data_IF_974560913460
#
_entry.id   IF_974560913460
#
_cell.length_a   1.000
_cell.length_b   1.000
_cell.length_c   1.000
_cell.angle_alpha   90.00
_cell.angle_beta   90.00
_cell.angle_gamma   90.00
#
_symmetry.space_group_name_H-M   'P 1'
#
loop_
_entity.id
_entity.type
_entity.pdbx_description
1 polymer ?
#
# COMPACT_ATOMS: atom_id res chain seq x y z
N UNK A 1 11.71 57.20 -27.76
CA UNK A 1 11.46 56.88 -26.61
C UNK A 1 10.51 55.16 -26.01
N UNK A 2 10.32 55.06 -24.81
CA UNK A 2 10.85 53.57 -24.61
C UNK A 2 9.98 52.52 -25.00
N UNK A 3 10.39 51.44 -24.51
CA UNK A 3 9.81 50.14 -24.61
C UNK A 3 9.25 49.56 -23.45
N UNK A 4 8.03 49.45 -23.61
CA UNK A 4 7.40 49.30 -22.19
C UNK A 4 7.03 47.18 -22.91
N UNK A 5 8.14 46.74 -22.28
CA UNK A 5 7.93 45.24 -21.68
C UNK A 5 6.57 44.71 -20.58
N UNK A 6 5.75 43.88 -21.29
CA UNK A 6 4.99 43.49 -20.51
C UNK A 6 6.14 42.35 -19.34
N UNK A 7 5.93 42.56 -18.01
CA UNK A 7 7.00 41.81 -16.97
C UNK A 7 6.51 40.71 -17.37
N UNK A 8 7.16 39.37 -17.74
CA UNK A 8 7.43 37.94 -17.36
C UNK A 8 6.93 37.67 -16.16
N UNK A 9 5.92 37.15 -15.39
CA UNK A 9 5.50 36.53 -14.11
C UNK A 9 4.42 35.44 -13.94
N UNK A 10 5.08 34.28 -15.23
CA UNK A 10 4.01 33.14 -14.96
C UNK A 10 4.01 32.64 -13.57
N UNK A 11 2.76 33.12 -12.94
CA UNK A 11 2.64 32.58 -11.66
C UNK A 11 2.60 30.55 -11.71
N UNK A 12 4.30 30.36 -11.32
CA UNK A 12 4.12 29.05 -10.88
C UNK A 12 3.55 29.01 -9.04
N UNK A 13 2.64 28.04 -9.11
CA UNK A 13 1.37 28.41 -8.22
C UNK A 13 1.61 27.73 -7.16
N UNK A 14 3.24 27.73 -6.30
CA UNK A 14 3.50 26.83 -5.50
C UNK A 14 2.80 26.83 -3.85
N UNK A 15 1.82 25.53 -4.10
CA UNK A 15 1.31 25.00 -3.07
C UNK A 15 1.31 25.50 -1.95
N UNK A 16 0.65 25.97 -1.26
CA UNK A 16 0.90 26.93 0.30
C UNK A 16 0.92 25.68 1.41
N UNK A 17 1.99 24.78 1.34
CA UNK A 17 2.09 23.65 1.94
C UNK A 17 1.97 23.73 3.71
N UNK A 18 1.77 24.69 4.53
CA UNK A 18 1.51 25.09 5.92
C UNK A 18 3.05 24.93 6.03
N UNK A 19 4.29 24.51 5.55
CA UNK A 19 5.06 24.00 6.65
C UNK A 19 6.22 25.72 6.49
N UNK A 20 7.12 25.65 7.81
CA UNK A 20 7.89 26.74 7.87
C UNK A 20 9.33 26.48 6.97
N UNK A 21 10.03 27.61 6.37
CA UNK A 21 11.40 27.33 5.76
C UNK A 21 12.31 26.86 6.17
N UNK A 22 12.19 26.77 8.01
CA UNK A 22 13.25 25.35 8.58
C UNK A 22 12.38 24.37 8.14
N UNK A 23 11.44 24.03 8.22
CA UNK A 23 10.74 22.82 8.06
C UNK A 23 11.73 22.21 6.92
N UNK A 24 10.95 23.03 5.80
CA UNK A 24 11.14 22.81 4.17
C UNK A 24 12.36 22.18 4.01
N UNK A 25 13.30 23.42 4.51
CA UNK A 25 14.89 23.08 4.28
C UNK A 25 15.45 22.10 5.24
N UNK A 26 14.58 21.14 5.75
CA UNK A 26 14.87 20.35 6.80
C UNK A 26 14.45 18.56 5.96
N UNK A 27 13.28 18.89 5.26
CA UNK A 27 12.68 17.65 4.25
C UNK A 27 13.80 17.51 3.16
N UNK A 28 13.96 18.64 2.42
CA UNK A 28 15.06 19.17 1.58
C UNK A 28 15.91 18.53 1.74
N UNK A 29 16.80 18.94 3.34
CA UNK A 29 17.94 18.09 3.36
C UNK A 29 18.03 16.84 3.21
N UNK A 30 16.72 15.84 3.85
CA UNK A 30 16.63 14.52 3.57
C UNK A 30 16.19 13.55 2.28
N UNK A 31 15.49 14.61 1.20
CA UNK A 31 15.20 14.16 0.05
C UNK A 31 16.95 14.09 -0.96
N UNK A 32 17.68 15.15 -0.40
CA UNK A 32 18.87 14.90 -1.08
C UNK A 32 19.82 13.98 -0.49
N UNK A 33 19.50 12.93 0.34
CA UNK A 33 20.02 11.84 1.32
C UNK A 33 19.89 10.74 1.37
N UNK A 34 18.80 10.39 0.87
CA UNK A 34 18.30 8.64 0.32
C UNK A 34 16.82 9.40 -0.48
N UNK A 35 16.31 8.61 -1.62
CA UNK A 35 14.81 8.79 -2.16
C UNK A 35 14.00 7.30 -1.34
N UNK A 36 14.76 6.23 -1.25
CA UNK A 36 13.68 5.34 -0.78
C UNK A 36 12.88 5.44 0.61
N UNK A 37 13.57 5.78 1.32
CA UNK A 37 12.96 5.65 2.71
C UNK A 37 12.06 7.03 3.10
N UNK A 38 11.97 7.61 2.20
CA UNK A 38 11.23 8.84 2.14
C UNK A 38 9.69 8.53 2.06
N UNK A 39 9.35 7.60 1.51
CA UNK A 39 7.57 7.11 1.67
C UNK A 39 7.21 6.18 2.91
N UNK A 40 8.58 5.72 4.13
CA UNK A 40 8.12 5.42 4.93
C UNK A 40 6.93 6.03 5.87
N UNK A 41 5.86 5.37 6.27
CA UNK A 41 4.55 5.98 7.02
C UNK A 41 5.26 6.45 8.48
N UNK A 42 5.91 5.81 8.82
CA UNK A 42 7.02 5.54 9.95
C UNK A 42 8.20 6.91 10.43
N UNK A 43 8.88 7.11 8.95
CA UNK A 43 9.55 8.03 8.78
C UNK A 43 8.65 9.42 8.83
N UNK A 44 7.51 9.64 8.13
CA UNK A 44 6.76 10.55 8.12
C UNK A 44 6.18 10.67 8.94
N UNK A 45 5.28 9.69 9.84
CA UNK A 45 4.95 9.87 11.60
C UNK A 45 6.40 10.43 12.12
N UNK A 46 7.14 9.94 12.37
CA UNK A 46 8.81 10.60 13.10
C UNK A 46 8.86 12.15 13.09
N UNK A 47 9.08 12.79 11.45
CA UNK A 47 9.19 13.91 11.12
C UNK A 47 8.30 15.11 11.64
N UNK A 48 7.08 13.90 11.37
CA UNK A 48 6.15 15.06 11.83
C UNK A 48 5.74 15.56 12.69
N UNK A 49 5.85 14.22 13.87
CA UNK A 49 5.97 14.32 15.60
C UNK A 49 7.20 15.98 15.87
N UNK A 50 7.95 15.46 15.49
CA UNK A 50 9.69 16.26 15.52
C UNK A 50 9.32 17.71 15.02
N UNK A 51 8.54 18.02 14.20
CA UNK A 51 8.28 18.97 13.90
C UNK A 51 7.14 19.93 14.83
N UNK A 52 5.72 19.30 15.00
CA UNK A 52 4.78 19.43 16.06
C UNK A 52 5.22 19.80 17.34
N UNK A 53 6.12 19.09 17.92
CA UNK A 53 7.14 18.94 19.28
C UNK A 53 8.36 20.43 19.00
N UNK A 54 8.89 21.05 17.71
CA UNK A 54 9.45 22.20 17.33
C UNK A 54 9.07 23.84 18.63
N UNK A 55 9.97 24.19 18.97
CA UNK A 55 9.33 25.75 19.66
C UNK A 55 9.18 26.70 18.55
N UNK A 56 9.76 26.15 17.43
CA UNK A 56 9.16 27.43 16.30
C UNK A 56 7.23 26.97 15.81
N UNK A 57 6.89 26.23 16.13
CA UNK A 57 5.55 26.31 16.87
C UNK A 57 4.88 25.75 17.12
N UNK A 58 5.18 26.55 18.64
CA UNK A 58 4.61 26.91 19.87
C UNK A 58 3.06 27.82 19.01
N UNK A 59 2.26 27.38 19.87
CA UNK A 59 0.39 27.74 19.56
C UNK A 59 0.41 27.46 18.41
N UNK A 60 0.76 26.80 17.36
CA UNK A 60 0.18 26.39 15.87
C UNK A 60 -0.28 24.90 15.76
N UNK A 61 -1.27 24.45 14.83
CA UNK A 61 -1.74 23.50 14.81
C UNK A 61 -0.91 22.29 14.43
N UNK A 62 -1.14 20.89 14.51
CA UNK A 62 0.06 19.32 15.07
C UNK A 62 0.13 19.61 13.31
N UNK A 63 1.29 18.60 13.17
CA UNK A 63 1.19 18.05 11.68
C UNK A 63 0.87 16.99 11.72
N UNK A 64 -0.08 16.61 10.48
CA UNK A 64 -0.34 15.37 10.54
C UNK A 64 0.82 14.56 9.30
N UNK A 65 0.68 13.36 9.46
CA UNK A 65 2.12 13.24 9.06
C UNK A 65 1.81 12.88 7.52
N UNK A 66 0.38 12.63 7.12
CA UNK A 66 0.26 12.81 5.68
C UNK A 66 0.31 13.85 5.01
N UNK A 67 0.72 15.38 5.94
CA UNK A 67 1.43 16.30 5.10
C UNK A 67 2.90 16.36 4.74
N UNK A 68 3.47 15.51 5.49
CA UNK A 68 4.72 15.45 5.08
C UNK A 68 5.19 14.60 4.07
N UNK A 69 4.20 13.38 4.30
CA UNK A 69 3.87 12.36 3.03
C UNK A 69 3.92 13.10 1.57
N UNK A 70 2.82 13.66 1.70
CA UNK A 70 2.30 14.41 -0.15
C UNK A 70 3.14 15.75 -0.18
N UNK A 71 3.82 16.28 0.45
CA UNK A 71 4.93 17.11 0.25
C UNK A 71 6.06 16.66 -0.31
N UNK A 72 6.45 15.41 0.38
CA UNK A 72 7.91 14.47 -0.48
C UNK A 72 7.28 13.91 -1.51
N UNK A 73 6.04 13.41 -2.08
CA UNK A 73 5.28 12.93 -2.77
C UNK A 73 5.48 13.81 -4.39
N UNK A 74 4.77 15.48 -4.31
CA UNK A 74 4.95 16.14 -4.58
C UNK A 74 6.17 16.68 -5.19
N UNK A 75 7.20 17.00 -4.63
CA UNK A 75 8.79 17.53 -4.62
C UNK A 75 9.59 16.08 -5.64
N UNK A 76 9.12 14.57 -5.56
CA UNK A 76 9.96 14.05 -6.10
C UNK A 76 9.37 13.95 -7.75
N UNK A 77 7.87 14.48 -7.86
CA UNK A 77 6.85 14.51 -9.41
C UNK A 77 7.17 15.80 -10.06
N UNK A 78 8.08 16.56 -9.23
CA UNK A 78 8.73 17.67 -9.97
C UNK A 78 9.89 17.41 -10.02
N UNK A 79 10.64 16.48 -9.52
CA UNK A 79 12.05 16.30 -10.22
C UNK A 79 11.99 15.21 -11.19
N UNK A 80 11.18 14.32 -11.17
CA UNK A 80 10.84 13.19 -12.07
C UNK A 80 10.17 14.47 -13.58
N UNK A 81 10.02 15.42 -13.33
CA UNK A 81 9.28 16.30 -14.49
C UNK A 81 10.64 17.16 -15.07
N UNK A 82 11.28 17.18 -14.53
CA UNK A 82 13.21 17.42 -15.33
C UNK A 82 14.25 16.68 -15.77
N UNK A 83 13.72 16.02 -16.80
CA UNK A 83 14.73 15.75 -17.90
C UNK A 83 14.94 16.85 -18.76
N UNK A 84 15.83 17.36 -19.45
CA UNK A 84 15.99 18.56 -20.67
C UNK A 84 15.93 17.31 -22.06
N UNK A 85 15.47 17.49 -22.57
CA UNK A 85 15.60 16.92 -24.04
C UNK A 85 16.63 17.81 -25.12
N UNK A 86 17.95 17.36 -25.41
CA UNK A 86 18.39 18.18 -26.39
C UNK A 86 19.34 17.24 -27.51
N UNK A 87 18.45 17.35 -28.56
CA UNK A 87 19.38 18.01 -29.70
C UNK A 87 20.17 16.79 -30.33
N UNK A 88 20.70 16.33 -31.77
CA UNK A 88 19.53 16.78 -32.73
C UNK A 88 20.66 16.21 -34.09
N UNK A 89 19.64 15.81 -35.03
CA UNK A 89 20.41 15.43 -36.43
C UNK A 89 21.37 13.78 -36.48
N UNK A 90 20.81 13.06 -37.48
CA UNK A 90 21.07 13.79 -38.55
C UNK A 90 20.16 12.63 -39.64
N UNK A 91 19.84 13.11 -41.21
CA UNK A 91 18.86 12.95 -42.33
C UNK A 91 19.21 11.66 -42.63
N UNK A 92 18.09 10.98 -43.48
CA UNK A 92 18.28 11.00 -44.93
C UNK A 92 16.96 10.26 -45.05
N UNK A 93 16.54 10.06 -46.39
CA UNK A 93 15.25 9.82 -46.98
C UNK A 93 15.32 8.41 -47.31
N UNK A 94 14.26 7.43 -47.69
CA UNK A 94 12.91 7.73 -48.76
C UNK A 94 11.82 6.69 -47.77
N UNK A 95 10.93 6.39 -48.13
CA UNK A 95 10.01 7.18 -49.31
C UNK A 95 8.72 7.18 -48.82
N UNK A 96 7.08 7.18 -49.66
CA UNK A 96 6.21 7.81 -50.07
C UNK A 96 5.17 6.74 -50.48
N UNK A 97 3.65 6.61 -50.03
CA UNK A 97 2.47 6.84 -50.76
C UNK A 97 1.75 5.60 -49.79
N UNK A 98 0.10 6.03 -49.59
CA UNK A 98 -0.60 7.73 -49.82
C UNK A 98 -2.34 7.21 -49.07
N UNK A 99 -2.53 7.96 -48.46
CA UNK A 99 -3.92 8.38 -48.34
C UNK A 99 -4.50 8.32 -46.79
N UNK A 100 -4.95 9.41 -46.30
CA UNK A 100 -5.73 10.00 -45.09
C UNK A 100 -6.86 10.56 -45.72
N UNK A 101 -7.82 10.68 -44.81
CA UNK A 101 -7.97 11.42 -43.76
C UNK A 101 -9.06 11.05 -42.34
N UNK A 102 -8.59 11.11 -41.21
CA UNK A 102 -9.11 11.87 -39.68
C UNK A 102 -10.52 10.86 -39.67
N UNK A 103 -10.98 10.33 -38.66
CA UNK A 103 -11.72 11.13 -36.80
C UNK A 103 -10.52 10.18 -35.99
N UNK A 104 -11.06 11.03 -34.97
CA UNK A 104 -9.52 10.66 -33.53
C UNK A 104 -9.99 9.53 -32.70
N UNK A 105 -9.23 9.08 -32.47
CA UNK A 105 -9.39 8.05 -30.84
C UNK A 105 -8.16 7.33 -30.49
N UNK A 106 -7.31 7.26 -29.72
CA UNK A 106 -6.34 6.60 -28.79
C UNK A 106 -6.66 6.12 -27.71
N UNK A 107 -5.89 4.89 -27.30
CA UNK A 107 -5.98 4.51 -26.35
C UNK A 107 -6.66 5.02 -25.08
N UNK A 108 -8.04 3.78 -24.37
CA UNK A 108 -8.14 4.30 -22.89
C UNK A 108 -6.86 4.32 -21.91
N UNK A 109 -7.30 5.40 -20.68
CA UNK A 109 -7.39 5.07 -20.33
C UNK A 109 -8.28 5.93 -19.02
N UNK A 110 -9.77 4.92 -18.49
CA UNK A 110 -10.49 5.33 -18.08
C UNK A 110 -11.21 5.81 -17.05
N UNK A 111 -10.89 6.98 -16.24
CA UNK A 111 -10.44 7.58 -14.93
C UNK A 111 -11.07 6.83 -13.58
N UNK A 112 -10.45 5.75 -12.86
CA UNK A 112 -10.58 5.53 -11.79
C UNK A 112 -9.65 6.53 -11.07
N UNK A 113 -9.59 7.50 -10.17
CA UNK A 113 -10.35 7.70 -8.91
C UNK A 113 -10.17 6.69 -7.65
N UNK A 114 -9.13 7.30 -6.72
CA UNK A 114 -8.73 6.13 -5.48
C UNK A 114 -7.39 6.02 -5.61
N UNK A 115 -6.54 5.93 -4.54
CA UNK A 115 -5.07 5.57 -4.63
C UNK A 115 -4.37 5.89 -3.46
N UNK A 116 -4.84 6.14 -2.70
CA UNK A 116 -3.63 6.46 -1.38
C UNK A 116 -2.64 4.87 -1.82
N UNK A 117 -1.27 5.05 -2.03
CA UNK A 117 -0.18 4.12 -1.98
C UNK A 117 -0.47 3.13 -0.93
N UNK A 118 -0.77 2.27 -0.88
CA UNK A 118 -0.73 1.09 -0.46
C UNK A 118 0.96 0.89 -0.45
N UNK A 119 1.60 0.36 0.98
CA UNK A 119 3.04 0.13 0.63
C UNK A 119 3.55 -0.80 -0.69
N UNK A 120 4.80 -1.14 -1.73
CA UNK A 120 4.95 -1.60 -2.29
C UNK A 120 5.01 -2.90 -1.98
N UNK A 121 3.49 -3.39 -1.50
CA UNK A 121 3.31 -5.27 -0.90
C UNK A 121 3.75 -6.61 -1.83
N UNK A 122 4.03 -6.13 -3.02
CA UNK A 122 4.95 -7.18 -3.98
C UNK A 122 5.81 -7.77 -3.75
N UNK A 123 6.61 -7.59 -2.84
CA UNK A 123 8.02 -8.11 -2.03
C UNK A 123 7.51 -8.55 -1.29
N UNK A 124 5.87 -9.05 -0.58
CA UNK A 124 5.69 -9.52 0.61
C UNK A 124 5.60 -10.72 0.45
N UNK A 125 6.08 -11.83 0.59
CA UNK A 125 5.89 -13.22 -0.21
C UNK A 125 4.63 -14.01 0.69
N UNK A 126 5.00 -13.57 2.49
CA UNK A 126 5.06 -14.45 3.00
C UNK A 126 4.33 -13.99 4.06
N UNK A 127 3.19 -14.58 5.50
CA UNK A 127 2.56 -14.31 6.38
C UNK A 127 2.65 -15.29 7.04
N UNK A 128 2.26 -14.85 8.90
CA UNK A 128 3.14 -16.26 9.72
C UNK A 128 1.79 -15.59 11.12
N UNK A 129 1.56 -16.24 11.64
CA UNK A 129 0.73 -16.38 12.22
C UNK A 129 1.78 -16.17 14.46
N UNK A 130 1.20 -15.00 14.29
CA UNK A 130 1.49 -15.13 16.49
C UNK A 130 1.10 -16.38 17.17
N UNK A 131 1.70 -16.30 18.07
CA UNK A 131 1.42 -16.69 19.06
C UNK A 131 0.57 -16.13 20.36
N UNK A 132 1.11 -15.07 20.35
CA UNK A 132 0.16 -14.31 21.42
C UNK A 132 -1.44 -14.07 21.10
N UNK A 133 -1.97 -13.71 20.06
CA UNK A 133 -3.36 -13.79 19.80
C UNK A 133 -4.07 -15.01 18.86
N UNK A 134 -3.04 -15.32 18.24
CA UNK A 134 -3.32 -16.54 17.19
C UNK A 134 -3.99 -15.72 15.79
N UNK A 135 -3.51 -14.67 15.44
CA UNK A 135 -3.95 -13.32 13.86
C UNK A 135 -2.32 -13.72 13.35
N UNK A 136 -2.75 -13.63 11.69
CA UNK A 136 -1.89 -14.19 10.89
C UNK A 136 -1.44 -12.26 10.79
N UNK A 137 -0.09 -12.31 10.56
CA UNK A 137 0.65 -11.04 10.27
C UNK A 137 1.65 -11.15 8.70
N UNK A 138 1.67 -9.92 7.75
CA UNK A 138 3.24 -9.97 7.01
C UNK A 138 4.31 -9.91 7.58
N UNK A 139 5.07 -11.10 7.27
CA UNK A 139 6.39 -11.07 7.42
C UNK A 139 7.52 -10.09 6.82
N UNK A 140 7.95 -9.11 7.79
CA UNK A 140 8.99 -8.19 7.02
C UNK A 140 10.57 -9.11 6.71
N UNK A 141 10.74 -10.52 7.80
CA UNK A 141 12.19 -10.72 7.48
C UNK A 141 11.78 -11.86 8.35
N UNK A 142 12.83 -12.57 7.86
CA UNK A 142 13.74 -13.87 8.61
C UNK A 142 14.57 -13.74 9.06
N UNK A 143 14.49 -13.91 10.38
CA UNK A 143 16.03 -13.45 10.82
C UNK A 143 17.11 -14.46 11.25
N UNK A 144 16.49 -15.94 11.62
CA UNK A 144 17.41 -16.91 11.84
C UNK A 144 16.51 -18.22 11.86
N UNK A 145 17.01 -19.71 12.17
CA UNK A 145 16.19 -20.60 12.32
C UNK A 145 16.71 -21.49 13.25
N UNK A 146 15.87 -22.71 13.94
CA UNK A 146 16.02 -23.10 14.91
C UNK A 146 15.46 -24.56 14.68
N UNK A 147 16.31 -25.62 15.26
CA UNK A 147 15.52 -26.94 15.23
C UNK A 147 15.09 -27.01 16.75
N UNK A 148 14.06 -27.63 17.09
CA UNK A 148 13.74 -28.05 18.33
C UNK A 148 14.09 -29.69 18.83
N UNK A 149 14.31 -29.83 19.92
CA UNK A 149 14.25 -31.54 19.97
C UNK A 149 13.67 -32.46 19.71
N UNK A 150 12.21 -32.04 19.10
CA UNK A 150 11.10 -32.93 18.55
C UNK A 150 11.33 -32.77 17.06
N UNK A 151 12.54 -32.23 16.41
CA UNK A 151 12.69 -32.16 14.79
C UNK A 151 11.90 -31.11 14.45
N UNK A 152 10.55 -30.50 15.05
CA UNK A 152 9.84 -29.50 14.21
C UNK A 152 11.02 -28.27 14.18
N UNK A 153 11.10 -27.69 12.63
CA UNK A 153 12.01 -26.70 12.41
C UNK A 153 10.96 -25.20 13.04
N UNK A 154 11.51 -24.44 13.57
CA UNK A 154 10.83 -22.70 13.94
C UNK A 154 12.04 -21.91 13.24
N UNK A 155 11.81 -20.66 13.06
CA UNK A 155 12.27 -19.55 12.36
C UNK A 155 11.67 -18.20 13.21
N UNK A 156 13.06 -17.93 13.72
CA UNK A 156 12.18 -16.19 13.88
C UNK A 156 11.84 -15.06 13.20
N UNK A 157 10.92 -14.20 13.39
CA UNK A 157 10.36 -13.55 12.07
C UNK A 157 10.23 -12.55 13.17
N UNK A 158 10.43 -11.19 12.26
CA UNK A 158 10.01 -9.75 12.45
C UNK A 158 8.55 -9.27 11.69
N UNK A 159 7.63 -9.25 12.33
CA UNK A 159 6.51 -8.67 10.97
C UNK A 159 6.12 -7.06 11.06
N UNK A 160 5.70 -6.97 9.48
CA UNK A 160 5.42 -5.30 9.10
C UNK A 160 4.91 -4.30 10.12
N UNK A 161 6.13 -3.66 10.35
CA UNK A 161 5.48 -2.42 11.21
C UNK A 161 6.09 -2.61 13.00
N UNK A 162 6.60 -3.78 13.35
CA UNK A 162 6.88 -4.21 14.21
C UNK A 162 8.41 -3.83 14.78
N UNK A 163 8.56 -3.97 15.61
CA UNK A 163 10.04 -3.39 16.37
C UNK A 163 10.88 -5.37 16.56
N UNK A 164 11.80 -5.03 17.32
CA UNK A 164 12.84 -6.27 17.12
C UNK A 164 12.39 -6.75 18.73
N UNK A 165 11.52 -5.81 19.97
CA UNK A 165 10.66 -6.15 20.93
C UNK A 165 9.92 -6.93 20.69
N UNK A 166 9.46 -6.79 19.26
CA UNK A 166 8.05 -8.34 19.39
C UNK A 166 8.25 -9.25 17.86
N UNK A 167 10.00 -9.58 17.78
CA UNK A 167 9.97 -10.66 16.85
C UNK A 167 10.03 -12.21 17.45
N UNK A 168 9.14 -13.31 16.69
CA UNK A 168 8.59 -14.54 17.27
C UNK A 168 8.88 -15.57 16.91
N UNK A 169 9.37 -16.40 17.40
CA UNK A 169 9.54 -17.69 17.34
C UNK A 169 7.98 -18.26 16.42
N UNK A 170 8.28 -18.72 15.59
CA UNK A 170 6.93 -19.68 15.03
C UNK A 170 7.29 -20.95 14.37
N UNK A 171 6.65 -21.49 14.19
CA UNK A 171 6.28 -22.99 13.23
C UNK A 171 6.45 -23.33 11.88
N UNK A 172 7.51 -23.56 11.07
CA UNK A 172 7.42 -23.42 9.94
C UNK A 172 6.38 -23.95 9.02
N UNK A 173 6.18 -24.82 9.63
CA UNK A 173 4.83 -26.26 8.99
C UNK A 173 3.28 -25.22 9.14
N UNK A 174 3.17 -24.99 10.40
CA UNK A 174 2.02 -24.54 11.57
C UNK A 174 1.77 -23.16 11.05
N UNK A 175 2.56 -21.90 11.09
CA UNK A 175 2.49 -20.78 11.34
C UNK A 175 3.44 -20.36 10.30
N UNK A 176 3.40 -20.44 9.24
CA UNK A 176 4.64 -19.77 8.36
C UNK A 176 3.38 -20.04 6.79
N UNK A 177 3.05 -19.50 5.97
CA UNK A 177 2.52 -19.46 4.69
C UNK A 177 2.61 -18.28 3.97
N UNK A 178 3.00 -18.51 2.54
CA UNK A 178 2.32 -17.84 1.28
C UNK A 178 1.37 -16.78 1.56
N UNK A 179 1.65 -15.26 1.44
CA UNK A 179 0.39 -14.32 1.75
C UNK A 179 -0.87 -14.85 1.12
N UNK A 180 -1.92 -14.59 1.76
CA UNK A 180 -3.31 -14.68 1.44
C UNK A 180 -3.49 -13.56 0.02
N UNK A 181 -4.48 -14.03 -1.02
CA UNK A 181 -4.56 -13.36 -1.88
C UNK A 181 -6.40 -12.74 -1.83
N UNK A 182 -6.61 -11.22 -1.82
CA UNK A 182 -7.58 -11.31 -2.14
C UNK A 182 -8.77 -11.26 -2.72
N UNK A 183 -9.59 -11.72 -2.31
CA UNK A 183 -10.93 -12.11 -3.82
C UNK A 183 -11.32 -11.09 -4.90
N UNK A 184 -11.14 -10.89 -5.70
CA UNK A 184 -11.83 -10.21 -7.17
C UNK A 184 -13.60 -10.34 -6.76
N UNK A 185 -14.11 -9.10 -6.92
CA UNK A 185 -15.78 -9.41 -6.72
C UNK A 185 -16.39 -9.87 -7.95
N UNK A 186 -16.13 -10.46 -8.62
CA UNK A 186 -16.11 -11.83 -9.60
C UNK A 186 -16.04 -13.09 -9.16
N UNK A 187 -14.97 -13.33 -8.38
CA UNK A 187 -14.99 -14.39 -8.13
C UNK A 187 -15.35 -15.40 -6.54
N UNK A 188 -16.54 -14.48 -6.10
CA UNK A 188 -17.53 -15.04 -5.16
C UNK A 188 -17.75 -16.33 -5.15
N UNK A 189 -18.29 -16.92 -6.41
CA UNK A 189 -18.58 -18.33 -6.93
C UNK A 189 -17.27 -19.15 -6.27
N UNK A 190 -15.75 -19.19 -6.09
CA UNK A 190 -15.48 -19.78 -5.50
C UNK A 190 -15.37 -20.08 -4.02
N UNK A 191 -15.81 -18.95 -3.53
CA UNK A 191 -15.87 -19.19 -1.83
C UNK A 191 -17.11 -20.29 -1.53
N UNK A 192 -17.02 -21.41 -1.33
CA UNK A 192 -17.96 -21.89 -0.84
C UNK A 192 -17.83 -22.84 0.54
N UNK A 193 -18.97 -23.54 0.91
CA UNK A 193 -18.78 -24.01 2.32
C UNK A 193 -18.13 -25.47 2.86
N UNK A 194 -17.34 -25.18 4.06
CA UNK A 194 -16.64 -25.75 4.17
C UNK A 194 -14.77 -24.98 3.96
N UNK A 195 -15.13 -23.75 3.25
CA UNK A 195 -13.90 -23.49 3.16
C UNK A 195 -13.10 -22.93 4.34
N UNK A 196 -11.52 -23.26 4.12
CA UNK A 196 -10.76 -22.08 5.59
C UNK A 196 -10.31 -21.45 4.12
N UNK A 197 -10.18 -19.86 4.48
CA UNK A 197 -10.16 -18.74 4.09
C UNK A 197 -9.97 -17.43 5.30
N UNK A 198 -8.68 -17.12 5.04
CA UNK A 198 -8.38 -15.71 5.77
C UNK A 198 -9.39 -14.84 5.90
N UNK A 199 -9.89 -14.22 7.02
CA UNK A 199 -10.78 -13.15 6.99
C UNK A 199 -10.17 -12.10 8.09
N UNK A 200 -9.97 -10.85 7.35
CA UNK A 200 -9.76 -9.43 8.01
C UNK A 200 -10.96 -8.89 9.15
N UNK A 201 -11.05 -9.35 10.12
CA UNK A 201 -11.57 -8.48 11.24
C UNK A 201 -11.72 -7.10 11.86
N UNK A 202 -12.65 -6.34 11.39
CA UNK A 202 -12.99 -5.15 11.35
C UNK A 202 -12.99 -4.39 12.90
N UNK A 203 -12.09 -4.28 13.68
CA UNK A 203 -12.26 -3.79 15.16
C UNK A 203 -12.02 -2.41 14.85
N UNK A 204 -12.57 -1.51 15.91
CA UNK A 204 -12.55 -0.28 16.14
C UNK A 204 -11.73 0.96 16.02
N UNK A 205 -10.61 0.15 16.46
CA UNK A 205 -8.99 1.08 16.12
C UNK A 205 -8.30 -0.01 16.09
N UNK A 206 -8.36 -1.41 15.19
CA UNK A 206 -7.37 -2.40 14.39
C UNK A 206 -8.01 -3.16 13.63
N UNK A 207 -6.96 -3.80 12.57
CA UNK A 207 -7.42 -4.42 11.48
C UNK A 207 -6.75 -5.59 11.72
N UNK A 208 -7.57 -7.00 11.83
CA UNK A 208 -6.74 -7.90 11.98
C UNK A 208 -7.07 -9.41 11.22
N UNK A 209 -6.16 -10.25 10.79
CA UNK A 209 -6.53 -11.17 10.07
C UNK A 209 -6.48 -12.60 10.97
N UNK A 210 -7.21 -13.40 10.75
CA UNK A 210 -7.47 -14.42 11.42
C UNK A 210 -8.00 -15.55 10.38
N UNK A 211 -7.64 -16.96 10.48
CA UNK A 211 -8.53 -17.91 9.72
C UNK A 211 -9.46 -18.36 10.39
N UNK A 212 -10.63 -18.54 9.29
CA UNK A 212 -12.07 -18.80 9.38
C UNK A 212 -12.68 -19.97 8.39
N UNK A 213 -13.59 -20.98 8.97
CA UNK A 213 -14.36 -21.93 8.22
C UNK A 213 -15.76 -21.22 7.50
N UNK A 214 -16.21 -21.41 6.48
CA UNK A 214 -17.09 -20.71 5.61
C UNK A 214 -18.07 -21.62 5.87
N UNK A 215 -19.35 -21.23 6.99
CA UNK A 215 -20.31 -22.03 7.34
C UNK A 215 -21.72 -21.75 6.38
N UNK A 216 -21.57 -21.08 5.72
CA UNK A 216 -22.90 -21.03 5.10
C UNK A 216 -22.72 -19.36 3.87
N UNK A 217 -23.34 -19.96 2.95
CA UNK A 217 -23.27 -18.52 1.68
C UNK A 217 -24.53 -18.43 1.00
N UNK A 218 -24.97 -17.23 1.50
CA UNK A 218 -26.07 -16.63 1.03
C UNK A 218 -25.76 -15.48 -0.16
N UNK A 219 -26.16 -16.21 -1.63
CA UNK A 219 -25.90 -15.90 -2.86
C UNK A 219 -26.70 -14.75 -2.84
N UNK A 220 -26.54 -13.65 -3.80
CA UNK A 220 -27.09 -12.45 -4.25
C UNK A 220 -27.10 -12.05 -5.80
N UNK A 221 -28.05 -11.27 -6.61
CA UNK A 221 -27.20 -10.88 -8.01
C UNK A 221 -26.96 -9.33 -7.41
N UNK A 222 -25.93 -9.87 -8.32
CA UNK A 222 -24.54 -8.07 -8.27
C UNK A 222 -24.30 -8.77 -9.73
N UNK A 223 -23.70 -6.95 -9.82
CA UNK A 223 -23.09 -6.70 -11.40
C UNK A 223 -21.48 -6.93 -11.14
N UNK A 224 -20.91 -6.56 -11.72
CA UNK A 224 -19.38 -5.91 -12.07
C UNK A 224 -19.06 -4.46 -10.91
N UNK A 225 -19.99 -4.19 -10.31
CA UNK A 225 -19.61 -3.05 -9.85
C UNK A 225 -19.61 -3.75 -8.18
N UNK A 226 -19.37 -5.16 -7.95
CA UNK A 226 -19.24 -5.69 -6.83
C UNK A 226 -20.14 -6.31 -6.15
N UNK A 227 -19.36 -7.61 -5.66
CA UNK A 227 -20.28 -8.82 -5.08
C UNK A 227 -21.47 -8.29 -3.66
N UNK A 228 -22.35 -8.52 -3.54
CA UNK A 228 -23.27 -8.65 -2.48
C UNK A 228 -23.50 -10.02 -2.02
N UNK A 229 -23.00 -10.87 -1.59
CA UNK A 229 -22.98 -12.22 -1.18
C UNK A 229 -22.75 -11.72 -0.02
N UNK A 230 -23.69 -12.46 0.74
CA UNK A 230 -22.88 -12.70 3.00
C UNK A 230 -22.37 -14.09 2.81
N UNK A 231 -21.44 -14.21 3.78
CA UNK A 231 -20.85 -15.32 3.84
C UNK A 231 -21.00 -15.39 5.18
N UNK A 232 -21.35 -16.81 6.11
CA UNK A 232 -21.34 -16.75 7.67
C UNK A 232 -19.94 -17.34 7.48
N UNK A 233 -19.43 -17.23 8.38
CA UNK A 233 -17.99 -17.12 9.05
C UNK A 233 -17.97 -17.85 10.42
N UNK A 234 -17.01 -18.76 11.01
CA UNK A 234 -16.49 -19.43 11.92
C UNK A 234 -14.81 -19.01 12.37
N UNK A 235 -14.81 -18.61 13.66
CA UNK A 235 -13.34 -17.79 13.73
C UNK A 235 -13.05 -19.19 14.19
N UNK A 236 -11.73 -19.64 13.89
CA UNK A 236 -11.18 -20.43 14.41
C UNK A 236 -10.07 -20.49 15.67
N UNK A 237 -9.97 -18.87 16.19
CA UNK A 237 -9.37 -18.53 17.50
C UNK A 237 -9.82 -18.74 18.82
N UNK A 238 -11.41 -18.23 18.35
CA UNK A 238 -12.18 -18.21 19.26
C UNK A 238 -13.85 -18.99 19.44
N UNK A 239 -13.79 -19.83 17.78
CA UNK A 239 -14.83 -20.63 17.68
C UNK A 239 -16.19 -19.61 17.38
N UNK A 240 -15.92 -18.04 17.51
CA UNK A 240 -17.36 -17.25 17.43
C UNK A 240 -17.54 -17.12 15.77
N UNK A 241 -19.00 -16.57 15.74
CA UNK A 241 -19.24 -17.16 13.85
C UNK A 241 -19.40 -15.02 13.47
N UNK A 242 -19.67 -14.77 12.44
CA UNK A 242 -19.61 -13.73 12.07
C UNK A 242 -20.43 -13.57 10.16
N UNK A 243 -21.49 -12.63 10.15
CA UNK A 243 -21.53 -12.50 8.43
C UNK A 243 -21.31 -11.16 7.84
N UNK A 244 -20.10 -12.00 6.82
CA UNK A 244 -19.67 -10.99 5.52
C UNK A 244 -19.43 -10.52 4.91
N UNK A 245 -18.64 -9.59 4.17
CA UNK A 245 -19.03 -9.20 2.97
C UNK A 245 -17.82 -10.15 2.29
N UNK A 246 -17.45 -10.00 0.54
CA UNK A 246 -15.74 -10.97 -0.09
C UNK A 246 -15.08 -10.17 0.13
N UNK A 247 -15.16 -8.73 0.09
CA UNK A 247 -14.06 -8.07 0.27
C UNK A 247 -13.41 -7.94 1.92
N UNK A 248 -13.50 -8.61 2.16
CA UNK A 248 -12.96 -8.98 4.14
C UNK A 248 -12.36 -10.46 3.83
N UNK A 249 -12.45 -11.72 2.85
CA UNK A 249 -12.06 -12.56 2.86
C UNK A 249 -10.55 -12.72 1.59
N UNK A 250 -9.86 -13.82 2.18
CA UNK A 250 -8.97 -13.56 1.36
C UNK A 250 -8.59 -15.30 0.86
N UNK A 251 -8.00 -15.58 -0.14
CA UNK A 251 -7.63 -16.91 -0.74
C UNK A 251 -6.42 -17.45 0.00
N UNK A 252 -6.18 -18.49 0.77
CA UNK A 252 -5.25 -19.11 1.29
C UNK A 252 -4.51 -19.96 -0.12
N UNK A 253 -3.20 -19.08 -0.36
CA UNK A 253 -2.34 -19.86 -1.38
C UNK A 253 -1.79 -21.37 -0.75
N UNK A 254 -2.54 -22.24 -1.86
CA UNK A 254 -1.97 -24.02 -1.75
C UNK A 254 -2.74 -24.58 -1.47
N UNK A 255 -3.88 -24.21 -1.01
CA UNK A 255 -5.30 -25.01 -0.98
C UNK A 255 -6.13 -24.89 -2.15
N UNK A 256 -6.46 -26.23 -2.35
CA UNK A 256 -7.62 -26.66 -3.24
C UNK A 256 -9.12 -25.86 -3.17
N UNK A 257 -9.87 -25.34 -4.36
CA UNK A 257 -11.22 -24.31 -4.03
C UNK A 257 -11.46 -25.06 -5.43
#
# INVERSE_FOLDING_TARGET
MDRLRPRQRQRQRAAFSGFTKPEIKKMEKFLMKSRELLLSKEFCKKMARNFSSSAGRAGKPIIKWTKVQSWFLARLQESASKVPSLTDTSKTESRISETCPLDDGPQIPQILKVGEKIPDLSGLEFEARSSKDGAWYDVDTFLTQRHLGSGEPEVLVRFVGFGADEDEWVNVKKAVRHRSIPFQHSECNKVMVGDLVLCLQEKRDQLIYYDVHVNGVERKTHDIRGCRCIFLIRYDHDGSEERVRLRRLFYIRGQEI
#
